data_IF_371944161806
#
_entry.id   IF_371944161806
#
_cell.length_a   1.000
_cell.length_b   1.000
_cell.length_c   1.000
_cell.angle_alpha   90.00
_cell.angle_beta   90.00
_cell.angle_gamma   90.00
#
_symmetry.space_group_name_H-M   'P 1'
#
loop_
_entity.id
_entity.type
_entity.pdbx_description
1 polymer ?
#
# COMPACT_ATOMS: atom_id res chain seq x y z
N UNK A 1 -22.67 0.10 10.22
CA UNK A 1 -21.75 1.02 9.56
C UNK A 1 -21.77 1.73 8.24
N UNK A 2 -21.63 2.57 8.06
CA UNK A 2 -22.25 3.19 6.85
C UNK A 2 -20.87 3.14 5.69
N UNK A 3 -20.79 2.52 4.86
CA UNK A 3 -19.64 2.52 4.01
C UNK A 3 -19.95 4.05 2.80
N UNK A 4 -18.49 4.32 2.75
CA UNK A 4 -18.40 5.35 1.36
C UNK A 4 -17.34 5.32 0.43
N UNK A 5 -18.11 5.24 -1.23
CA UNK A 5 -19.42 5.41 -1.11
C UNK A 5 -19.89 4.62 -0.90
N UNK A 6 -21.39 4.50 -1.23
CA UNK A 6 -22.49 4.03 -1.82
C UNK A 6 -22.24 2.62 -2.60
N UNK A 7 -22.99 1.86 -2.11
CA UNK A 7 -22.79 0.65 -3.40
C UNK A 7 -23.13 0.80 -5.05
N UNK A 8 -24.10 1.58 -4.89
CA UNK A 8 -24.61 1.92 -6.67
C UNK A 8 -23.37 2.98 -7.20
N UNK A 9 -22.78 3.73 -6.59
CA UNK A 9 -21.50 4.72 -6.97
C UNK A 9 -20.75 4.23 -6.84
N UNK A 10 -20.12 3.23 -6.22
CA UNK A 10 -19.03 2.54 -6.32
C UNK A 10 -19.23 1.24 -7.84
N UNK A 11 -20.10 0.73 -7.38
CA UNK A 11 -20.23 -0.13 -8.90
C UNK A 11 -20.51 0.43 -10.56
N UNK A 12 -20.86 1.92 -10.56
CA UNK A 12 -20.57 2.85 -11.65
C UNK A 12 -19.21 3.37 -11.42
N UNK A 13 -18.26 3.22 -10.81
CA UNK A 13 -16.73 3.24 -11.51
C UNK A 13 -15.82 2.28 -11.59
N UNK A 14 -16.58 1.12 -10.89
CA UNK A 14 -15.94 -0.32 -11.45
C UNK A 14 -16.29 -0.58 -12.35
N UNK A 15 -17.19 -0.39 -13.05
CA UNK A 15 -17.81 -1.03 -14.75
C UNK A 15 -17.23 0.02 -15.55
N UNK A 16 -17.08 1.53 -15.35
CA UNK A 16 -15.94 1.95 -15.69
C UNK A 16 -14.38 2.02 -16.03
N UNK A 17 -14.36 0.99 -15.28
CA UNK A 17 -12.83 0.48 -15.03
C UNK A 17 -11.62 1.38 -14.47
N UNK A 18 -12.70 2.23 -13.09
CA UNK A 18 -12.03 3.44 -12.09
C UNK A 18 -11.46 2.57 -11.00
N UNK A 19 -10.10 2.53 -10.64
CA UNK A 19 -9.65 2.11 -9.19
C UNK A 19 -10.25 3.38 -8.61
N UNK A 20 -10.68 2.31 -7.25
CA UNK A 20 -11.56 3.07 -5.87
C UNK A 20 -11.64 2.88 -4.49
N UNK A 21 -11.72 3.58 -3.78
CA UNK A 21 -11.94 3.30 -2.07
C UNK A 21 -13.41 2.94 -1.64
N UNK A 22 -13.49 1.47 -1.28
CA UNK A 22 -14.49 1.99 0.16
C UNK A 22 -14.17 2.02 1.36
N UNK A 23 -14.67 2.66 2.28
CA UNK A 23 -13.95 3.20 3.51
C UNK A 23 -15.46 3.58 4.25
N UNK A 24 -15.17 3.14 5.76
CA UNK A 24 -15.94 3.95 6.60
C UNK A 24 -14.91 4.73 7.50
N UNK A 25 -15.73 5.59 8.50
CA UNK A 25 -15.23 5.61 9.69
C UNK A 25 -15.86 5.54 11.22
N UNK A 26 -14.99 5.17 12.02
CA UNK A 26 -15.46 4.49 13.46
C UNK A 26 -14.88 5.23 14.53
N UNK A 27 -15.17 5.06 15.75
CA UNK A 27 -14.93 5.67 16.84
C UNK A 27 -13.89 4.96 17.37
N UNK A 28 -13.31 5.22 18.04
CA UNK A 28 -11.71 4.14 18.37
C UNK A 28 -11.05 5.55 19.13
N UNK A 29 -11.41 6.13 20.27
CA UNK A 29 -11.25 6.53 21.54
C UNK A 29 -10.35 5.92 22.21
N UNK A 30 -10.63 5.11 22.70
CA UNK A 30 -10.34 3.87 23.68
C UNK A 30 -8.77 3.14 22.89
N UNK A 31 -8.68 3.11 21.00
CA UNK A 31 -8.13 2.53 20.39
C UNK A 31 -6.84 3.63 20.35
N UNK A 32 -5.31 2.39 20.65
CA UNK A 32 -3.53 3.45 20.24
C UNK A 32 -3.55 2.50 18.73
N UNK A 33 -2.72 3.39 18.02
CA UNK A 33 -2.08 2.78 16.69
C UNK A 33 -1.55 0.96 16.89
N UNK A 34 -0.86 0.85 18.04
CA UNK A 34 -0.74 -0.45 18.19
C UNK A 34 -1.32 -1.84 18.37
N UNK A 35 -2.92 -1.04 19.22
CA UNK A 35 -3.36 -2.06 19.68
C UNK A 35 -4.27 -2.17 18.13
N UNK A 36 -4.58 -1.23 17.79
CA UNK A 36 -5.47 -1.78 16.41
C UNK A 36 -4.72 -2.67 15.67
N UNK A 37 -3.05 -2.26 15.45
CA UNK A 37 -2.41 -3.18 14.34
C UNK A 37 -2.28 -4.76 15.09
N UNK A 38 -2.41 -5.05 16.77
CA UNK A 38 -2.69 -6.15 16.88
C UNK A 38 -4.09 -6.92 16.59
N UNK A 39 -5.12 -5.95 16.96
CA UNK A 39 -6.49 -6.38 16.41
C UNK A 39 -6.99 -6.66 15.19
N UNK A 40 -6.60 -5.53 14.69
CA UNK A 40 -6.73 -5.95 12.98
C UNK A 40 -5.74 -6.57 12.46
N UNK A 41 -4.67 -6.65 12.36
CA UNK A 41 -3.57 -7.72 11.85
C UNK A 41 -3.03 -8.59 11.96
N UNK A 42 -2.88 -9.06 13.28
CA UNK A 42 -2.56 -9.95 14.28
C UNK A 42 -1.50 -10.25 14.37
N UNK A 43 -0.30 -9.07 14.05
CA UNK A 43 1.35 -9.26 13.07
C UNK A 43 1.46 -10.23 12.45
N UNK A 44 0.59 -10.46 11.28
CA UNK A 44 0.84 -11.69 9.67
C UNK A 44 1.72 -10.68 9.18
N UNK A 45 3.07 -11.46 8.68
CA UNK A 45 3.38 -11.58 7.35
C UNK A 45 2.16 -10.23 6.18
N UNK A 46 3.25 -9.45 5.75
CA UNK A 46 2.37 -8.18 4.98
C UNK A 46 1.68 -6.73 5.87
N UNK A 47 1.86 -7.17 7.06
CA UNK A 47 1.62 -6.22 8.03
C UNK A 47 2.41 -5.16 8.22
N UNK A 48 2.09 -3.83 8.30
CA UNK A 48 3.16 -2.76 8.81
C UNK A 48 2.37 -1.49 9.99
N UNK A 49 2.63 -0.69 10.20
CA UNK A 49 2.44 -0.13 11.19
C UNK A 49 3.28 1.48 10.87
N UNK A 50 2.90 2.43 10.54
CA UNK A 50 3.89 3.99 10.13
C UNK A 50 3.21 4.77 11.03
N UNK A 51 3.84 5.53 12.21
CA UNK A 51 4.21 6.53 12.66
C UNK A 51 4.70 7.67 12.62
N UNK A 52 4.56 8.88 12.45
CA UNK A 52 5.06 9.91 12.43
C UNK A 52 5.45 10.94 13.73
N UNK A 53 7.22 10.55 14.13
CA UNK A 53 7.36 11.54 15.53
C UNK A 53 8.20 12.40 14.73
N UNK A 54 8.01 13.44 15.33
CA UNK A 54 8.99 14.60 14.69
C UNK A 54 9.62 14.98 15.88
N UNK A 55 10.75 15.30 15.92
CA UNK A 55 11.91 15.73 17.41
C UNK A 55 11.33 14.77 18.50
N UNK A 56 10.69 13.73 18.38
CA UNK A 56 10.68 12.67 19.57
C UNK A 56 9.48 13.16 20.44
N UNK A 57 8.64 14.56 19.67
CA UNK A 57 8.05 14.59 21.22
C UNK A 57 6.81 14.95 20.46
N UNK A 58 6.51 15.24 19.58
CA UNK A 58 5.37 15.50 18.24
C UNK A 58 5.24 14.20 17.63
N UNK A 59 4.16 13.64 17.97
CA UNK A 59 3.31 12.66 16.91
C UNK A 59 2.44 13.29 15.94
N UNK A 60 3.25 12.84 14.76
CA UNK A 60 1.75 13.06 13.06
C UNK A 60 0.19 12.81 13.98
N UNK A 61 -0.19 13.48 13.28
CA UNK A 61 -1.55 13.45 13.14
C UNK A 61 -2.28 12.19 12.82
N UNK A 62 -1.80 11.40 12.14
CA UNK A 62 -1.98 9.90 11.37
C UNK A 62 -1.06 9.03 11.51
N UNK A 63 -1.85 8.03 12.18
CA UNK A 63 -1.13 6.51 12.28
C UNK A 63 -1.26 5.32 10.65
N UNK A 64 -0.57 4.98 10.17
CA UNK A 64 -1.44 4.07 9.47
C UNK A 64 -1.21 2.75 9.43
N UNK A 65 -1.72 1.42 9.62
CA UNK A 65 -1.84 0.47 10.31
C UNK A 65 -2.40 -0.20 8.45
N UNK A 66 -1.77 -1.19 7.95
CA UNK A 66 -1.83 -2.04 6.76
C UNK A 66 -1.63 -3.24 7.21
N UNK A 67 -2.69 -3.99 6.28
CA UNK A 67 -2.28 -5.45 6.18
C UNK A 67 -3.15 -6.70 5.21
N UNK A 68 -2.94 -7.69 4.86
CA UNK A 68 -3.23 -8.15 3.75
C UNK A 68 -3.36 -7.77 2.44
N UNK A 69 -1.71 -7.21 2.12
CA UNK A 69 -2.13 -6.98 0.76
C UNK A 69 -2.75 -7.87 -0.66
N UNK A 70 -3.34 -7.37 -1.27
CA UNK A 70 -3.85 -7.82 -2.56
C UNK A 70 -2.54 -8.03 -3.17
N UNK A 71 -1.77 -7.08 -3.29
CA UNK A 71 -0.98 -7.12 -4.40
C UNK A 71 1.01 -7.05 -3.78
N UNK A 72 1.83 -7.71 -4.06
CA UNK A 72 3.23 -7.40 -3.50
C UNK A 72 3.88 -7.45 -4.55
N UNK A 73 4.83 -6.26 -4.75
CA UNK A 73 5.97 -6.08 -5.86
C UNK A 73 7.18 -6.49 -5.08
N UNK A 74 8.20 -7.05 -6.09
CA UNK A 74 9.82 -7.44 -5.68
C UNK A 74 10.37 -7.37 -6.71
N UNK A 75 12.21 -6.80 -6.32
CA UNK A 75 12.55 -7.38 -7.25
C UNK A 75 14.18 -7.60 -6.85
N UNK A 76 14.80 -8.50 -7.65
CA UNK A 76 16.49 -9.10 -7.57
C UNK A 76 16.86 -8.57 -8.56
N UNK A 77 18.18 -7.57 -8.39
CA UNK A 77 19.07 -7.17 -9.65
C UNK A 77 18.32 -6.16 -10.16
N UNK A 78 18.35 -6.71 -11.30
CA UNK A 78 17.33 -5.89 -12.55
C UNK A 78 16.38 -6.32 -12.77
N UNK A 79 15.86 -7.55 -12.43
CA UNK A 79 14.60 -7.83 -12.58
C UNK A 79 13.63 -8.09 -11.65
N UNK A 80 12.37 -8.03 -11.55
CA UNK A 80 10.71 -7.80 -11.05
C UNK A 80 9.80 -8.92 -11.24
N UNK A 81 9.50 -9.07 -9.80
CA UNK A 81 8.14 -10.10 -10.18
C UNK A 81 6.99 -9.30 -9.58
N UNK A 82 5.61 -9.54 -9.61
CA UNK A 82 4.73 -9.02 -9.10
C UNK A 82 4.22 -10.43 -8.37
N UNK A 83 3.09 -10.71 -7.21
CA UNK A 83 2.45 -10.95 -6.70
C UNK A 83 1.01 -10.68 -6.61
N UNK A 84 0.52 -11.02 -7.33
CA UNK A 84 -1.62 -10.18 -7.51
C UNK A 84 -2.35 -11.02 -6.77
N UNK A 85 -2.03 -12.47 -5.96
CA UNK A 85 -2.80 -12.74 -5.26
C UNK A 85 -2.13 -13.38 -3.97
N UNK A 86 -1.57 -12.22 -3.68
CA UNK A 86 -0.47 -12.21 -2.26
C UNK A 86 -1.25 -12.37 -1.27
N UNK A 87 -2.83 -11.96 -1.40
CA UNK A 87 -3.95 -11.98 0.19
C UNK A 87 -4.27 -13.64 0.34
N UNK A 88 -3.88 -14.43 -0.84
CA UNK A 88 -4.40 -16.11 -0.92
C UNK A 88 -3.11 -16.78 -1.21
N UNK A 89 -2.58 -16.82 -2.19
CA UNK A 89 -1.27 -17.46 -2.26
C UNK A 89 0.36 -16.10 -2.03
N UNK A 90 0.88 -16.29 -1.15
CA UNK A 90 2.29 -15.58 -0.62
C UNK A 90 2.96 -16.22 -2.33
N UNK A 91 2.71 -17.13 -2.56
CA UNK A 91 3.96 -17.83 -3.55
C UNK A 91 3.90 -17.42 -5.02
N UNK A 92 2.53 -17.04 -4.92
CA UNK A 92 1.95 -16.77 -6.73
C UNK A 92 2.95 -15.81 -7.73
N UNK A 93 4.39 -15.44 -7.23
CA UNK A 93 4.90 -14.24 -8.05
C UNK A 93 5.40 -14.08 -9.40
N UNK A 94 4.92 -13.78 -10.37
CA UNK A 94 5.09 -14.05 -12.04
C UNK A 94 5.95 -12.59 -12.27
N UNK A 95 6.69 -12.77 -13.37
CA UNK A 95 7.95 -11.75 -13.83
C UNK A 95 7.18 -10.85 -14.55
N UNK A 96 7.67 -9.71 -13.65
CA UNK A 96 7.63 -8.67 -14.29
C UNK A 96 8.17 -7.11 -15.26
N UNK A 97 9.46 -8.00 -15.93
CA UNK A 97 10.53 -7.49 -16.13
C UNK A 97 11.16 -6.59 -15.86
N UNK A 98 11.69 -5.55 -16.46
CA UNK A 98 13.23 -4.45 -15.75
C UNK A 98 12.26 -4.02 -14.64
N UNK A 99 13.03 -4.12 -13.55
CA UNK A 99 13.14 -3.30 -12.31
C UNK A 99 11.74 -1.93 -12.14
N UNK A 100 12.80 -0.91 -12.65
CA UNK A 100 12.32 0.34 -12.86
C UNK A 100 11.27 0.76 -13.30
N UNK A 101 10.76 -0.11 -14.89
CA UNK A 101 9.78 -0.21 -15.43
C UNK A 101 8.94 -0.66 -15.32
N UNK A 102 8.80 -2.04 -14.50
CA UNK A 102 7.74 -2.36 -13.48
C UNK A 102 7.24 -1.75 -12.79
N UNK A 103 7.88 -0.81 -11.90
CA UNK A 103 7.42 -0.47 -10.32
C UNK A 103 6.51 1.18 -11.35
N UNK A 104 7.51 1.35 -12.18
CA UNK A 104 6.79 2.44 -12.85
C UNK A 104 5.27 2.33 -13.62
N UNK A 105 5.54 1.10 -14.09
CA UNK A 105 3.83 0.78 -14.93
C UNK A 105 3.31 0.38 -13.98
N UNK A 106 3.16 -0.43 -12.60
CA UNK A 106 2.50 -0.84 -11.11
C UNK A 106 2.08 0.97 -10.46
N UNK A 107 2.95 1.51 -10.63
CA UNK A 107 2.31 2.94 -9.67
C UNK A 107 1.52 3.32 -10.72
N UNK A 108 1.49 3.43 -11.88
CA UNK A 108 0.49 4.14 -13.23
C UNK A 108 -0.61 2.88 -12.88
N UNK A 109 -0.60 1.86 -12.67
CA UNK A 109 -1.91 1.12 -12.34
C UNK A 109 -2.66 1.16 -11.30
N UNK A 110 -1.89 1.39 -10.07
CA UNK A 110 -2.37 1.63 -9.37
C UNK A 110 -2.82 2.87 -8.70
N UNK A 111 -3.00 3.81 -9.39
CA UNK A 111 -3.13 5.20 -9.51
C UNK A 111 -5.00 5.34 -9.09
N UNK A 112 -4.91 5.74 -8.18
CA UNK A 112 -6.40 6.21 -7.43
C UNK A 112 -6.43 7.99 -7.53
N UNK A 113 -7.49 8.46 -7.90
CA UNK A 113 -8.37 9.58 -7.33
C UNK A 113 -9.07 9.81 -6.02
N UNK A 114 -7.72 10.52 -5.26
CA UNK A 114 -8.45 10.09 -3.69
C UNK A 114 -9.44 11.33 -3.42
N UNK A 115 -9.98 10.87 -2.54
CA UNK A 115 -11.24 11.35 -1.63
C UNK A 115 -10.89 12.50 -0.93
N UNK A 116 -10.89 13.78 -1.41
CA UNK A 116 -10.63 15.17 -0.76
C UNK A 116 -10.29 14.73 1.26
N UNK A 117 -11.38 13.83 1.59
CA UNK A 117 -11.35 13.81 3.27
C UNK A 117 -10.73 12.84 3.51
N UNK A 118 -9.89 12.20 2.90
CA UNK A 118 -9.46 10.56 3.25
C UNK A 118 -7.55 11.47 2.87
N UNK A 119 -6.84 11.19 4.14
CA UNK A 119 -5.18 11.02 4.15
C UNK A 119 -4.70 10.50 2.69
N UNK A 120 -3.83 10.75 2.03
CA UNK A 120 -3.00 10.39 1.15
C UNK A 120 -2.65 9.13 1.15
N UNK A 121 -2.13 8.26 2.42
CA UNK A 121 -1.38 7.34 3.10
C UNK A 121 -2.54 5.98 2.77
N UNK A 122 -4.04 6.53 2.63
CA UNK A 122 -5.16 5.80 2.68
C UNK A 122 -4.90 3.99 1.99
N UNK A 123 -4.61 4.34 0.87
CA UNK A 123 -3.88 3.48 -0.29
C UNK A 123 -2.92 3.47 -0.89
N UNK A 124 -1.75 2.65 -1.34
CA UNK A 124 -0.53 2.61 -1.88
C UNK A 124 0.49 1.72 -2.30
N UNK A 125 1.47 1.66 -2.35
CA UNK A 125 2.27 0.76 -2.18
C UNK A 125 3.28 0.98 -1.16
N UNK A 126 3.72 0.12 -0.23
CA UNK A 126 3.85 0.49 1.18
C UNK A 126 4.89 -0.89 1.33
N UNK A 127 6.27 -0.65 1.14
CA UNK A 127 7.28 -0.99 1.61
C UNK A 127 8.72 -0.30 1.87
N UNK A 128 9.80 -1.10 1.13
CA UNK A 128 11.15 -0.32 1.20
C UNK A 128 12.27 -0.78 0.21
N UNK A 129 13.00 0.35 -0.66
CA UNK A 129 13.82 -0.16 -1.33
C UNK A 129 15.20 -0.36 -0.75
N UNK A 130 15.93 -1.22 -1.02
CA UNK A 130 17.75 -1.60 -0.16
C UNK A 130 18.13 -0.40 -0.96
N UNK A 131 19.26 -0.11 -0.26
CA UNK A 131 20.50 0.72 -0.44
C UNK A 131 21.02 0.42 -2.52
N UNK A 132 21.09 -0.99 -2.32
CA UNK A 132 21.68 -1.45 -4.00
C UNK A 132 20.75 -0.92 -5.15
N UNK A 133 19.41 -0.93 -4.99
CA UNK A 133 18.49 -0.12 -5.95
C UNK A 133 18.79 0.68 -6.56
N UNK A 134 20.07 1.96 -5.51
CA UNK A 134 20.86 2.84 -6.51
C UNK A 134 21.61 2.57 -7.88
N UNK A 135 22.05 1.15 -7.76
CA UNK A 135 22.76 0.89 -8.91
C UNK A 135 21.40 0.28 -10.11
N UNK A 136 20.40 0.70 -10.29
CA UNK A 136 19.54 0.43 -11.55
C UNK A 136 19.35 2.16 -12.02
N UNK A 137 19.85 2.87 -11.24
CA UNK A 137 19.62 4.23 -11.57
C UNK A 137 21.14 4.82 -12.14
N UNK A 138 22.20 4.91 -11.02
CA UNK A 138 23.70 5.55 -11.86
C UNK A 138 24.25 4.12 -12.13
N UNK A 139 24.53 4.58 -13.22
CA UNK A 139 26.05 3.88 -14.06
C UNK A 139 27.54 3.92 -12.89
N UNK A 140 28.27 2.67 -13.07
CA UNK A 140 29.24 2.69 -12.27
C UNK A 140 30.10 3.53 -13.08
N UNK A 141 30.53 4.72 -12.84
CA UNK A 141 31.95 4.90 -13.84
C UNK A 141 32.77 4.14 -13.69
N UNK A 142 33.10 3.37 -14.80
CA UNK A 142 33.84 2.67 -14.65
C UNK A 142 35.43 3.12 -14.50
#
# INVERSE_FOLDING_TARGET
MKLEPDFETFARGYEAGRNQLVWTRLAADLDTPVSLMLRLAGARAGSFMLESVTGGEVRGRYSVVGFKPDLVWECRGEEAWINRSARFDPEAFEPAGPALESLRALLAECRIDMPADLPPMAAGLFGYLGYDMVRLVERRLG
#
